data_IF_893998535225
#
_entry.id   IF_893998535225
#
_cell.length_a   1.000
_cell.length_b   1.000
_cell.length_c   1.000
_cell.angle_alpha   90.00
_cell.angle_beta   90.00
_cell.angle_gamma   90.00
#
_symmetry.space_group_name_H-M   'P 1'
#
loop_
_entity.id
_entity.type
_entity.pdbx_description
1 polymer ?
#
# COMPACT_ATOMS: atom_id res chain seq x y z
N UNK A 1 6.85 10.97 -2.48
CA UNK A 1 6.88 9.51 -2.19
C UNK A 1 7.91 8.59 -3.15
N UNK A 2 9.11 7.94 -2.83
CA UNK A 2 9.79 6.38 -3.06
C UNK A 2 8.61 5.73 -3.89
N UNK A 3 9.70 5.01 -4.73
CA UNK A 3 8.92 3.44 -5.46
C UNK A 3 8.61 2.60 -4.19
N UNK A 4 9.57 2.18 -3.22
CA UNK A 4 8.93 1.46 -1.90
C UNK A 4 7.70 2.09 -1.20
N UNK A 5 7.78 3.38 -0.10
CA UNK A 5 6.80 4.06 -0.49
C UNK A 5 5.02 3.73 -1.38
N UNK A 6 5.55 3.64 -2.28
CA UNK A 6 4.20 4.01 -2.90
C UNK A 6 3.74 2.04 -2.77
N UNK A 7 5.15 1.22 -2.71
CA UNK A 7 4.82 0.11 -2.48
C UNK A 7 3.98 -0.23 -0.86
N UNK A 8 4.31 0.30 -0.26
CA UNK A 8 3.75 0.26 1.35
C UNK A 8 2.21 0.65 1.10
N UNK A 9 1.85 1.29 0.45
CA UNK A 9 0.92 1.84 0.36
C UNK A 9 -0.28 1.09 -0.45
N UNK A 10 -0.21 0.14 -1.32
CA UNK A 10 -0.54 -1.04 -1.55
C UNK A 10 -1.03 -2.24 -0.77
N UNK A 11 0.13 -2.29 -0.13
CA UNK A 11 -0.68 -3.29 1.15
C UNK A 11 -1.27 -2.71 2.46
N UNK A 12 -1.07 -1.30 2.55
CA UNK A 12 -1.40 -0.50 3.74
C UNK A 12 -3.12 0.10 3.66
N UNK A 13 -3.38 0.00 2.08
CA UNK A 13 -4.57 0.39 1.82
C UNK A 13 -5.77 -0.61 2.05
N UNK A 14 -5.22 -2.09 1.75
CA UNK A 14 -6.26 -3.29 1.73
C UNK A 14 -6.31 -3.65 3.11
N UNK A 15 -5.76 -3.82 3.69
CA UNK A 15 -5.50 -3.89 5.36
C UNK A 15 -5.91 -2.68 6.60
N UNK A 16 -5.93 -1.84 5.86
CA UNK A 16 -6.79 -0.48 6.98
C UNK A 16 -8.01 -0.86 6.30
N UNK A 17 -8.59 -0.84 4.98
CA UNK A 17 -10.33 -1.03 4.64
C UNK A 17 -10.76 -2.42 5.38
N UNK A 18 -9.79 -3.52 5.37
CA UNK A 18 -10.07 -4.85 6.12
C UNK A 18 -10.60 -4.39 7.41
N UNK A 19 -9.58 -3.36 8.16
CA UNK A 19 -9.82 -3.57 10.00
C UNK A 19 -11.06 -2.86 9.97
N UNK A 20 -11.04 -1.48 9.37
CA UNK A 20 -12.11 -0.92 9.35
C UNK A 20 -13.66 -1.36 9.12
N UNK A 21 -13.70 -2.30 8.35
CA UNK A 21 -14.79 -3.07 8.24
C UNK A 21 -14.79 -4.18 9.15
N UNK A 22 -14.02 -5.08 9.19
CA UNK A 22 -13.92 -6.08 10.66
C UNK A 22 -14.38 -5.10 12.22
N UNK A 23 -13.61 -4.11 12.43
CA UNK A 23 -13.92 -3.53 13.77
C UNK A 23 -15.29 -2.93 13.76
N UNK A 24 -15.68 -2.51 12.01
CA UNK A 24 -16.64 -0.95 12.05
C UNK A 24 -17.80 -1.94 12.13
N UNK A 25 -17.87 -2.93 12.27
CA UNK A 25 -19.38 -3.70 12.01
C UNK A 25 -20.61 -3.62 12.42
N UNK A 26 -20.22 -2.60 13.82
CA UNK A 26 -21.24 -2.52 14.62
C UNK A 26 -22.11 -1.27 14.32
N UNK A 27 -21.25 -0.33 13.84
CA UNK A 27 -21.61 1.31 13.17
C UNK A 27 -22.09 1.43 12.10
N UNK A 28 -21.50 1.03 11.25
CA UNK A 28 -21.24 0.76 10.09
C UNK A 28 -22.71 0.58 9.06
N UNK A 29 -23.66 1.50 8.73
CA UNK A 29 -24.93 1.37 8.01
C UNK A 29 -24.61 0.95 6.61
N UNK A 30 -25.35 -0.47 6.41
CA UNK A 30 -26.00 -0.56 5.27
C UNK A 30 -25.08 -0.41 4.50
N UNK A 31 -24.84 -0.28 3.42
CA UNK A 31 -23.71 0.04 2.13
C UNK A 31 -22.50 0.25 1.83
N UNK A 32 -22.07 1.34 3.35
CA UNK A 32 -21.00 1.47 3.90
C UNK A 32 -19.82 0.72 4.00
N UNK A 33 -19.90 -0.36 4.23
CA UNK A 33 -18.91 -1.37 4.13
C UNK A 33 -18.15 -1.48 2.47
N UNK A 34 -19.49 -1.80 2.11
CA UNK A 34 -19.02 -1.81 0.42
C UNK A 34 -17.92 -0.51 -0.17
N UNK A 35 -18.08 0.52 -0.02
CA UNK A 35 -17.91 2.09 -0.24
C UNK A 35 -16.35 1.70 0.45
N UNK A 36 -16.30 1.67 1.55
CA UNK A 36 -15.16 1.28 2.62
C UNK A 36 -13.98 0.79 1.79
N UNK A 37 -14.46 -1.01 1.49
CA UNK A 37 -13.81 -1.52 0.90
C UNK A 37 -13.24 -1.28 -0.76
N UNK A 38 -14.22 -0.75 -1.41
CA UNK A 38 -13.83 0.09 -3.19
C UNK A 38 -13.14 0.86 -2.88
N UNK A 39 -13.05 1.78 -1.96
CA UNK A 39 -12.21 2.54 -1.87
C UNK A 39 -10.81 2.34 -1.64
N UNK A 40 -10.66 1.45 -0.70
CA UNK A 40 -9.50 0.67 -0.30
C UNK A 40 -8.69 -0.06 -1.00
N UNK A 41 -9.27 -0.50 -2.16
CA UNK A 41 -8.84 -1.36 -3.25
C UNK A 41 -8.44 0.04 -4.59
N UNK A 42 -9.42 0.91 -4.26
CA UNK A 42 -9.00 2.03 -5.05
C UNK A 42 -7.57 2.79 -5.01
N UNK A 43 -7.75 2.94 -3.48
CA UNK A 43 -6.21 3.66 -3.49
C UNK A 43 -5.18 2.81 -3.03
N UNK A 44 -5.19 1.43 -3.37
CA UNK A 44 -4.26 1.09 -3.86
C UNK A 44 -3.71 1.01 -5.03
N UNK A 45 -5.16 0.43 -5.99
CA UNK A 45 -4.37 0.83 -7.34
C UNK A 45 -4.30 2.18 -7.81
N UNK A 46 -4.29 3.33 -7.16
CA UNK A 46 -3.76 4.62 -7.53
C UNK A 46 -2.67 4.84 -7.09
N UNK A 47 -1.94 3.66 -5.94
CA UNK A 47 -0.78 3.77 -5.41
C UNK A 47 0.33 2.74 -6.27
N UNK A 48 -0.59 1.74 -7.14
CA UNK A 48 0.33 0.63 -7.83
C UNK A 48 0.79 1.82 -9.09
N UNK A 49 -0.28 2.67 -9.69
CA UNK A 49 0.22 3.86 -10.57
C UNK A 49 1.16 4.77 -10.32
N UNK A 50 1.29 5.20 -8.95
CA UNK A 50 2.09 6.31 -8.38
C UNK A 50 3.91 5.23 -8.68
N UNK A 51 3.81 4.22 -8.27
CA UNK A 51 4.74 2.90 -8.12
C UNK A 51 5.39 2.44 -9.46
N UNK A 52 4.26 2.38 -10.44
CA UNK A 52 4.86 2.65 -12.14
C UNK A 52 5.44 3.26 -12.20
N UNK A 53 4.53 4.70 -12.13
CA UNK A 53 5.12 6.01 -12.93
C UNK A 53 6.86 6.62 -12.40
N UNK A 54 6.95 5.86 -11.05
CA UNK A 54 8.15 6.03 -10.49
C UNK A 54 9.48 4.66 -11.31
N UNK A 55 9.20 4.11 -11.39
CA UNK A 55 9.82 2.93 -11.73
C UNK A 55 10.18 3.15 -13.21
N UNK A 56 9.34 3.77 -14.23
CA UNK A 56 9.44 4.02 -15.54
C UNK A 56 10.48 4.90 -15.77
N UNK A 57 10.60 6.07 -14.62
CA UNK A 57 11.73 6.79 -14.66
C UNK A 57 13.44 6.69 -14.20
N UNK A 58 13.11 5.49 -14.00
CA UNK A 58 14.45 4.31 -13.60
C UNK A 58 14.96 3.79 -14.92
N UNK A 59 16.57 3.78 -14.99
CA UNK A 59 17.48 3.02 -15.61
C UNK A 59 16.52 1.73 -15.72
N UNK A 60 16.63 0.71 -16.29
CA UNK A 60 16.10 -0.61 -16.65
C UNK A 60 16.85 -1.31 -15.83
N UNK A 61 18.03 -1.85 -15.35
CA UNK A 61 18.37 -2.64 -15.06
C UNK A 61 18.37 -1.98 -13.22
N UNK A 62 17.58 -0.62 -12.87
CA UNK A 62 17.53 -0.67 -11.14
C UNK A 62 16.08 0.22 -11.11
N UNK A 63 14.88 -0.99 -11.89
CA UNK A 63 13.98 -0.93 -11.62
C UNK A 63 13.13 -1.79 -10.29
N UNK A 64 14.14 -2.47 -10.19
CA UNK A 64 14.33 -3.78 -9.00
C UNK A 64 14.64 -2.95 -7.49
N UNK A 65 13.45 -3.29 -6.80
CA UNK A 65 13.86 -2.03 -5.63
C UNK A 65 13.53 -3.02 -4.31
N UNK A 66 14.19 -3.13 -3.11
CA UNK A 66 13.56 -4.06 -1.90
C UNK A 66 13.35 -2.24 -1.20
N UNK A 67 12.44 -2.63 -0.49
CA UNK A 67 12.42 -2.24 0.79
C UNK A 67 11.81 -2.86 2.39
N UNK A 68 12.87 -2.42 3.28
CA UNK A 68 12.81 -3.35 4.31
C UNK A 68 11.99 -1.91 5.41
N UNK A 69 11.24 -2.61 6.38
CA UNK A 69 10.66 -2.22 7.25
C UNK A 69 11.43 -1.93 8.46
N UNK A 70 12.53 -2.68 8.61
CA UNK A 70 13.50 -2.93 10.13
C UNK A 70 14.36 -3.67 9.36
N UNK A 71 15.23 -3.34 9.97
CA UNK A 71 16.92 -3.90 10.12
C UNK A 71 17.04 -4.37 11.35
N UNK A 72 16.85 -5.78 11.61
CA UNK A 72 16.89 -6.70 13.19
C UNK A 72 18.71 -6.82 13.57
N UNK A 73 19.43 -6.84 12.13
CA UNK A 73 20.61 -7.22 12.77
C UNK A 73 21.67 -6.22 11.66
N UNK A 74 22.57 -5.87 12.02
CA UNK A 74 23.32 -4.99 10.73
C UNK A 74 24.81 -5.61 10.96
N UNK A 75 25.33 -6.65 10.28
CA UNK A 75 26.71 -7.48 10.76
C UNK A 75 27.41 -6.61 9.84
N UNK A 76 27.42 -5.46 9.37
CA UNK A 76 28.87 -3.94 9.18
C UNK A 76 28.92 -3.56 10.19
N UNK A 77 30.16 -4.00 11.01
CA UNK A 77 30.77 -2.71 11.74
C UNK A 77 32.14 -3.48 12.12
#
# INVERSE_FOLDING_TARGET
MNVTGYGWLVLAFPLAGMLVVALGWRVLPGRTAGWVASAAIGGAFASSIGMLLQLLDKPEESRSLVGTAYTYADTAG
#
